data_IF_194181925578
#
_entry.id   IF_194181925578
#
_cell.length_a   1.000
_cell.length_b   1.000
_cell.length_c   1.000
_cell.angle_alpha   90.00
_cell.angle_beta   90.00
_cell.angle_gamma   90.00
#
_symmetry.space_group_name_H-M   'P 1'
#
loop_
_entity.id
_entity.type
_entity.pdbx_description
1 polymer ?
#
# COMPACT_ATOMS: atom_id res chain seq x y z
N UNK A 1 -2.07 -0.90 7.12
CA UNK A 1 -2.87 -1.05 7.69
C UNK A 1 -3.21 0.70 7.84
N UNK A 2 -2.53 1.75 8.44
CA UNK A 2 -2.59 3.06 8.61
C UNK A 2 -3.14 3.70 7.40
N UNK A 3 -3.16 3.17 6.41
CA UNK A 3 -3.21 3.85 4.80
C UNK A 3 -4.51 2.60 4.05
N UNK A 4 -5.57 1.39 4.95
CA UNK A 4 -6.27 0.88 4.20
C UNK A 4 -7.18 1.43 3.33
N UNK A 5 -7.64 1.95 4.36
CA UNK A 5 -9.31 2.93 4.25
C UNK A 5 -9.41 4.13 2.75
N UNK A 6 -7.82 4.62 2.87
CA UNK A 6 -7.43 5.45 1.69
C UNK A 6 -7.40 4.51 0.27
N UNK A 7 -6.39 3.30 0.45
CA UNK A 7 -6.14 2.31 -0.79
C UNK A 7 -7.80 2.45 -1.19
N UNK A 8 -8.27 2.09 -0.46
CA UNK A 8 -10.06 1.46 -0.68
C UNK A 8 -10.64 2.38 -1.18
N UNK A 9 -10.35 4.09 -1.14
CA UNK A 9 -11.05 4.88 -1.54
C UNK A 9 -10.34 5.23 -2.55
N UNK A 10 -9.28 4.76 -2.86
CA UNK A 10 -8.58 5.10 -4.63
C UNK A 10 -8.66 4.01 -5.33
N UNK A 11 -9.05 2.93 -4.75
CA UNK A 11 -10.08 1.70 -5.54
C UNK A 11 -10.95 1.94 -6.23
N UNK A 12 -11.83 3.34 -6.07
CA UNK A 12 -13.13 4.05 -6.36
C UNK A 12 -14.45 3.43 -5.41
N UNK A 13 -13.92 3.21 -4.33
CA UNK A 13 -14.99 3.26 -3.21
C UNK A 13 -15.43 4.08 -2.81
N UNK A 14 -16.62 5.11 -2.66
CA UNK A 14 -16.91 6.59 -2.58
C UNK A 14 -17.62 6.52 -1.13
N UNK A 15 -18.17 5.38 -0.67
CA UNK A 15 -18.73 5.37 0.91
C UNK A 15 -17.94 5.40 1.64
N UNK A 16 -17.93 6.39 3.01
CA UNK A 16 -16.54 6.28 4.01
C UNK A 16 -17.37 5.30 5.39
N UNK A 17 -18.67 4.98 4.97
CA UNK A 17 -18.53 3.80 5.72
C UNK A 17 -18.76 2.55 5.26
N UNK A 18 -18.75 2.02 3.60
CA UNK A 18 -18.04 0.79 3.35
C UNK A 18 -16.98 1.11 3.73
N UNK A 19 -15.91 1.52 3.69
CA UNK A 19 -14.46 1.64 3.24
C UNK A 19 -14.03 1.75 5.11
N UNK A 20 -14.41 2.60 5.83
CA UNK A 20 -14.56 1.42 7.36
C UNK A 20 -14.69 0.11 7.62
N UNK A 21 -16.01 -0.56 7.09
CA UNK A 21 -16.47 -1.94 7.29
C UNK A 21 -15.39 -2.78 6.52
N UNK A 22 -14.56 -2.27 5.76
CA UNK A 22 -12.89 -2.98 4.58
C UNK A 22 -12.43 -3.09 5.32
N UNK A 23 -11.93 -1.56 6.40
CA UNK A 23 -10.65 -1.82 7.28
C UNK A 23 -11.49 -2.76 7.97
N UNK A 24 -11.85 -2.77 8.98
CA UNK A 24 -12.62 -4.21 9.66
C UNK A 24 -12.27 -5.45 9.13
N UNK A 25 -12.16 -5.51 7.77
CA UNK A 25 -12.51 -7.08 7.48
C UNK A 25 -10.78 -7.01 6.98
N UNK A 26 -9.94 -5.91 6.60
CA UNK A 26 -8.27 -6.12 6.24
C UNK A 26 -7.68 -5.96 8.12
N UNK A 27 -8.26 -5.57 8.98
CA UNK A 27 -7.80 -6.04 10.81
C UNK A 27 -7.85 -7.58 10.80
N UNK A 28 -9.14 -7.78 10.68
CA UNK A 28 -9.37 -9.27 10.55
C UNK A 28 -8.32 -10.12 9.70
N UNK A 29 -8.32 -9.97 8.33
CA UNK A 29 -7.37 -10.58 7.70
C UNK A 29 -5.59 -10.89 8.60
N UNK A 30 -5.24 -9.39 8.91
CA UNK A 30 -4.09 -9.65 9.68
C UNK A 30 -3.98 -10.42 11.00
N UNK A 31 -4.93 -10.43 11.60
CA UNK A 31 -5.01 -11.36 12.62
C UNK A 31 -5.37 -12.91 12.03
N UNK A 32 -5.86 -13.31 10.85
CA UNK A 32 -5.68 -14.69 10.54
C UNK A 32 -4.51 -14.81 10.36
N UNK A 33 -3.93 -14.22 9.55
CA UNK A 33 -2.60 -14.12 9.11
C UNK A 33 -1.15 -14.17 10.42
N UNK A 34 -1.17 -13.68 11.38
CA UNK A 34 -0.89 -13.80 12.45
C UNK A 34 -0.63 -15.18 13.33
N UNK A 35 -2.17 -15.52 13.42
CA UNK A 35 -2.38 -16.56 13.58
C UNK A 35 -1.71 -17.70 12.76
N UNK A 36 -2.02 -17.80 11.74
CA UNK A 36 -1.36 -18.58 10.58
C UNK A 36 -0.07 -18.34 10.58
N UNK A 37 0.61 -17.43 11.00
CA UNK A 37 2.06 -17.55 11.84
C UNK A 37 2.63 -18.11 12.27
N UNK A 38 1.94 -18.14 13.75
CA UNK A 38 2.44 -18.76 14.65
C UNK A 38 2.47 -20.04 14.54
N UNK A 39 1.07 -21.29 13.91
CA UNK A 39 1.43 -22.29 13.91
C UNK A 39 2.45 -22.77 13.14
N UNK A 40 2.81 -21.52 11.87
CA UNK A 40 3.67 -22.58 11.00
C UNK A 40 5.04 -22.35 11.33
N UNK A 41 5.41 -21.11 12.11
CA UNK A 41 6.94 -20.60 12.55
C UNK A 41 8.02 -21.80 12.96
N UNK A 42 7.38 -22.52 13.72
CA UNK A 42 7.95 -23.99 14.53
C UNK A 42 8.20 -24.99 13.90
N UNK A 43 7.35 -25.69 12.34
CA UNK A 43 7.30 -26.20 11.42
C UNK A 43 8.26 -25.87 10.16
N UNK A 44 8.01 -24.97 9.63
CA UNK A 44 8.96 -24.35 8.31
C UNK A 44 9.84 -23.88 7.94
N UNK A 45 10.12 -23.26 9.54
CA UNK A 45 11.79 -22.06 9.88
C UNK A 45 11.51 -20.91 9.35
N UNK A 46 12.25 -20.07 9.88
CA UNK A 46 12.05 -18.64 10.23
C UNK A 46 12.44 -17.49 8.93
N UNK A 47 13.51 -18.42 8.39
CA UNK A 47 13.81 -18.14 7.34
C UNK A 47 12.93 -18.27 5.91
N UNK A 48 12.82 -19.33 5.74
CA UNK A 48 11.55 -19.88 4.94
C UNK A 48 10.58 -18.61 4.50
N UNK A 49 9.87 -18.82 5.97
CA UNK A 49 8.28 -17.89 6.00
C UNK A 49 8.42 -16.21 5.56
N UNK A 50 9.49 -16.02 6.21
CA UNK A 50 9.99 -14.62 5.68
C UNK A 50 10.13 -14.80 4.28
N UNK A 51 11.12 -15.65 3.39
CA UNK A 51 10.87 -15.49 2.22
C UNK A 51 9.58 -15.98 1.34
N UNK A 52 8.71 -16.78 1.87
CA UNK A 52 7.46 -16.94 1.07
C UNK A 52 6.76 -15.46 1.49
N UNK A 53 6.51 -15.41 2.43
CA UNK A 53 6.18 -13.84 2.78
C UNK A 53 6.27 -12.14 2.04
N UNK A 54 8.04 -12.40 2.30
CA UNK A 54 7.75 -11.49 0.61
C UNK A 54 8.06 -11.50 -0.51
N UNK A 55 8.19 -12.87 -1.01
CA UNK A 55 7.75 -13.19 -2.30
C UNK A 55 6.35 -13.14 -2.35
N UNK A 56 5.12 -13.37 -1.40
CA UNK A 56 3.76 -12.48 -1.87
C UNK A 56 3.96 -11.20 -1.71
N UNK A 57 4.37 -10.20 -0.66
CA UNK A 57 4.52 -9.01 -0.66
C UNK A 57 4.46 -8.40 -2.25
N UNK A 58 5.55 -8.81 -2.45
CA UNK A 58 6.10 -8.48 -4.00
C UNK A 58 5.39 -8.75 -5.16
N UNK A 59 4.49 -10.14 -4.77
CA UNK A 59 3.53 -10.75 -6.07
C UNK A 59 2.36 -9.38 -5.65
N UNK A 60 1.95 -9.45 -4.62
CA UNK A 60 0.97 -8.17 -4.76
C UNK A 60 0.84 -6.63 -4.63
N UNK A 61 1.99 -6.28 -4.36
CA UNK A 61 2.20 -4.71 -5.25
C UNK A 61 2.41 -4.74 -6.21
N UNK A 62 3.18 -5.57 -7.02
CA UNK A 62 3.35 -5.57 -8.56
C UNK A 62 1.56 -5.97 -8.96
N UNK A 63 0.82 -6.88 -8.75
CA UNK A 63 -0.84 -6.60 -9.06
C UNK A 63 -1.51 -5.23 -8.83
N UNK A 64 -1.24 -5.17 -7.44
CA UNK A 64 -1.57 -3.21 -7.15
C UNK A 64 -1.46 -2.36 -8.01
N UNK A 65 -0.08 -2.04 -8.21
CA UNK A 65 0.32 -1.24 -9.17
C UNK A 65 -0.10 -0.95 -10.44
N UNK A 66 -0.60 -3.00 -11.05
CA UNK A 66 -1.14 -2.99 -12.65
C UNK A 66 -2.71 -2.66 -12.54
N UNK A 67 -3.56 -2.70 -11.72
CA UNK A 67 -4.75 -2.82 -10.96
C UNK A 67 -4.87 -0.93 -11.31
N UNK A 68 -4.60 -0.52 -10.86
CA UNK A 68 -3.95 1.09 -10.53
C UNK A 68 -3.45 1.81 -11.81
N UNK A 69 -3.00 0.82 -12.25
CA UNK A 69 -2.71 1.91 -13.71
C UNK A 69 -3.85 1.54 -14.70
N UNK A 70 -4.30 0.22 -14.92
CA UNK A 70 -5.73 0.40 -15.65
C UNK A 70 -6.59 1.14 -14.91
N UNK A 71 -6.79 1.03 -13.61
CA UNK A 71 -7.94 2.11 -13.22
C UNK A 71 -7.53 3.56 -13.93
N UNK A 72 -6.12 4.00 -13.69
CA UNK A 72 -6.11 5.32 -14.33
C UNK A 72 -6.11 5.50 -15.94
N UNK A 73 -5.70 4.23 -16.40
CA UNK A 73 -6.26 4.32 -18.49
C UNK A 73 -7.61 3.80 -18.41
N UNK A 74 -8.60 3.47 -17.80
CA UNK A 74 -10.14 3.02 -17.95
C UNK A 74 -10.54 4.49 -17.42
N UNK A 75 -10.10 5.04 -16.62
CA UNK A 75 -10.72 6.43 -15.64
C UNK A 75 -12.36 7.39 -16.49
N UNK A 76 -13.03 7.55 -15.71
CA UNK A 76 -14.03 7.86 -17.00
C UNK A 76 -14.03 9.51 -17.18
N UNK A 77 -14.41 9.35 -18.30
CA UNK A 77 -14.43 10.95 -19.01
C UNK A 77 -15.26 11.61 -18.11
N UNK A 78 -14.70 13.15 -18.14
CA UNK A 78 -15.89 14.03 -17.83
C UNK A 78 -16.66 15.12 -18.74
N UNK A 79 -18.27 14.90 -19.03
CA UNK A 79 -18.98 15.62 -19.87
C UNK A 79 -19.18 17.01 -19.44
N UNK A 80 -18.31 18.01 -20.30
CA UNK A 80 -19.22 19.11 -20.62
C UNK A 80 -20.57 19.27 -19.91
N UNK A 81 -21.60 18.65 -20.68
CA UNK A 81 -23.23 18.90 -20.20
C UNK A 81 -23.46 18.81 -18.90
N UNK A 82 -23.01 17.81 -18.49
CA UNK A 82 -23.00 17.56 -16.99
C UNK A 82 -22.45 18.21 -16.46
N UNK A 83 -21.45 18.73 -16.34
CA UNK A 83 -20.73 19.87 -15.66
C UNK A 83 -21.75 20.94 -15.58
N UNK A 84 -22.02 21.73 -17.04
CA UNK A 84 -22.77 22.44 -17.41
C UNK A 84 -24.00 22.64 -16.21
N UNK A 85 -24.62 21.39 -15.87
CA UNK A 85 -25.63 21.40 -15.33
C UNK A 85 -25.53 21.93 -13.55
N UNK A 86 -24.32 22.16 -13.26
CA UNK A 86 -23.86 22.64 -12.21
C UNK A 86 -23.07 23.97 -12.93
N UNK A 87 -23.17 24.56 -13.03
CA UNK A 87 -22.63 25.60 -13.45
C UNK A 87 -21.71 26.51 -12.36
N UNK A 88 -22.19 26.79 -11.17
CA UNK A 88 -21.84 27.40 -10.07
C UNK A 88 -20.83 26.62 -9.75
N UNK A 89 -20.75 25.44 -9.51
CA UNK A 89 -19.73 24.63 -8.96
C UNK A 89 -18.63 23.65 -9.37
N UNK A 90 -18.26 24.18 -10.69
CA UNK A 90 -17.65 23.81 -11.65
C UNK A 90 -16.14 24.11 -11.25
N UNK A 91 -15.31 23.45 -11.67
CA UNK A 91 -13.88 22.89 -11.06
C UNK A 91 -12.89 24.29 -12.12
N UNK A 92 -12.32 25.45 -11.62
CA UNK A 92 -11.86 26.74 -12.42
C UNK A 92 -10.95 25.80 -13.75
N UNK A 93 -9.89 25.05 -13.51
CA UNK A 93 -9.18 24.31 -14.15
C UNK A 93 -10.07 23.46 -15.38
N UNK A 94 -10.85 23.23 -15.08
CA UNK A 94 -11.90 22.38 -16.01
C UNK A 94 -12.30 23.69 -17.29
N UNK A 95 -12.60 24.95 -16.81
CA UNK A 95 -13.11 25.86 -17.79
C UNK A 95 -12.28 26.41 -18.40
N UNK A 96 -10.65 26.16 -18.14
CA UNK A 96 -9.36 27.19 -18.60
C UNK A 96 -8.70 26.00 -19.77
N UNK A 97 -9.29 24.76 -19.75
CA UNK A 97 -8.73 23.77 -20.86
C UNK A 97 -9.78 24.48 -22.19
N UNK A 98 -8.91 24.53 -23.11
CA UNK A 98 -9.64 25.15 -24.81
C UNK A 98 -10.33 23.59 -25.36
N UNK A 99 -10.66 23.56 -26.33
CA UNK A 99 -11.09 22.69 -27.02
C UNK A 99 -10.89 21.10 -27.09
N UNK A 100 -9.77 21.05 -26.66
CA UNK A 100 -8.83 19.50 -26.97
C UNK A 100 -7.96 18.81 -25.80
N UNK A 101 -8.46 19.22 -24.22
CA UNK A 101 -7.98 17.54 -23.28
C UNK A 101 -9.63 16.93 -23.22
N UNK A 102 -9.16 15.56 -23.33
CA UNK A 102 -10.37 15.02 -22.98
C UNK A 102 -10.18 15.42 -21.48
N UNK A 103 -10.98 15.44 -20.48
CA UNK A 103 -10.71 15.76 -18.60
C UNK A 103 -11.45 14.26 -18.18
N UNK A 104 -10.88 13.12 -17.69
CA UNK A 104 -11.03 12.06 -16.75
C UNK A 104 -11.11 12.56 -15.66
N UNK A 105 -12.03 11.46 -14.77
CA UNK A 105 -11.64 11.73 -13.43
C UNK A 105 -10.60 12.31 -12.88
N UNK A 106 -9.27 11.10 -12.88
CA UNK A 106 -7.91 11.33 -12.67
C UNK A 106 -7.64 12.43 -12.50
N UNK A 107 -7.71 13.43 -13.58
CA UNK A 107 -7.34 14.54 -14.06
C UNK A 107 -7.78 15.76 -13.19
N UNK A 108 -9.47 16.01 -12.69
CA UNK A 108 -10.26 16.51 -11.94
C UNK A 108 -10.12 16.53 -10.39
N UNK A 109 -9.46 15.07 -10.00
CA UNK A 109 -9.03 14.72 -9.17
C UNK A 109 -7.69 15.20 -8.45
N UNK A 110 -6.99 15.03 -9.61
CA UNK A 110 -5.18 15.98 -9.31
C UNK A 110 -5.29 17.64 -9.51
N UNK A 111 -6.30 18.26 -9.93
CA UNK A 111 -6.33 19.80 -9.61
C UNK A 111 -5.98 20.07 -8.91
N UNK A 112 -5.47 21.39 -8.48
CA UNK A 112 -4.50 21.47 -7.50
C UNK A 112 -4.97 22.64 -6.64
N UNK A 113 -6.22 23.43 -7.51
CA UNK A 113 -6.65 25.06 -6.62
C UNK A 113 -7.63 25.44 -7.50
N UNK A 114 -8.69 25.55 -6.54
CA UNK A 114 -8.95 24.56 -5.47
C UNK A 114 -9.01 23.27 -6.05
N UNK A 115 -9.16 22.33 -4.40
CA UNK A 115 -9.51 20.82 -4.55
C UNK A 115 -10.76 20.34 -5.27
N UNK A 116 -10.56 19.56 -6.50
CA UNK A 116 -11.78 19.14 -6.96
C UNK A 116 -12.03 17.65 -6.46
N UNK A 117 -13.58 17.69 -6.71
CA UNK A 117 -13.92 16.28 -6.52
C UNK A 117 -14.96 15.57 -7.65
N UNK A 118 -15.08 14.44 -8.11
CA UNK A 118 -15.59 14.00 -9.18
C UNK A 118 -16.60 13.70 -8.77
N UNK A 119 -18.10 14.05 -9.62
CA UNK A 119 -19.29 13.42 -9.51
C UNK A 119 -19.92 12.65 -10.07
N UNK A 120 -20.46 11.17 -10.27
CA UNK A 120 -20.60 10.39 -11.02
C UNK A 120 -21.86 10.16 -11.64
N UNK A 121 -22.21 9.87 -12.70
CA UNK A 121 -23.86 9.99 -13.29
C UNK A 121 -24.80 9.32 -12.76
N UNK A 122 -26.09 9.61 -12.69
CA UNK A 122 -27.06 9.07 -11.77
C UNK A 122 -27.37 7.63 -12.55
N UNK A 123 -26.82 7.46 -13.55
CA UNK A 123 -27.22 5.64 -14.68
C UNK A 123 -26.40 4.86 -13.87
N UNK A 124 -25.07 5.28 -14.48
CA UNK A 124 -24.40 4.18 -13.61
C UNK A 124 -22.41 5.07 -13.55
N UNK A 125 -22.22 4.85 -12.09
CA UNK A 125 -20.54 5.42 -11.95
C UNK A 125 -19.48 5.18 -13.10
N UNK A 126 -20.04 4.35 -13.87
CA UNK A 126 -18.72 4.26 -15.16
C UNK A 126 -19.24 5.25 -16.38
N UNK A 127 -20.11 5.19 -16.35
CA UNK A 127 -20.34 6.88 -16.96
C UNK A 127 -20.13 8.50 -17.05
N UNK A 128 -19.56 8.87 -18.64
CA UNK A 128 -19.39 10.48 -17.91
C UNK A 128 -19.78 11.04 -16.75
N UNK A 129 -18.83 11.49 -16.09
CA UNK A 129 -19.53 12.23 -14.83
C UNK A 129 -19.25 14.14 -15.06
N UNK A 130 -19.35 14.59 -13.74
CA UNK A 130 -18.82 16.55 -13.94
C UNK A 130 -17.66 16.16 -12.93
N UNK A 131 -16.97 17.61 -13.06
CA UNK A 131 -16.15 17.67 -12.16
C UNK A 131 -15.98 18.83 -11.41
N UNK A 132 -16.13 18.80 -9.89
CA UNK A 132 -16.71 19.94 -9.23
C UNK A 132 -15.91 20.19 -8.15
N UNK A 133 -15.76 21.69 -7.82
CA UNK A 133 -15.11 22.02 -6.24
C UNK A 133 -15.45 21.05 -5.29
N UNK A 134 -14.49 20.52 -4.62
CA UNK A 134 -14.82 19.59 -3.47
C UNK A 134 -15.01 20.67 -2.22
N UNK A 135 -16.27 20.54 -2.08
CA UNK A 135 -17.00 21.02 -0.75
C UNK A 135 -18.38 20.25 -0.24
N UNK A 136 -18.41 20.53 1.19
CA UNK A 136 -19.06 19.70 1.80
C UNK A 136 -21.17 20.12 0.70
N UNK A 137 -21.22 20.88 0.85
CA UNK A 137 -22.28 21.63 -0.42
C UNK A 137 -22.76 20.74 -1.32
N UNK A 138 -21.59 20.87 -2.44
CA UNK A 138 -21.34 19.92 -3.30
C UNK A 138 -21.36 18.90 -3.48
N UNK A 139 -21.09 18.14 -2.59
CA UNK A 139 -20.98 17.27 -2.04
C UNK A 139 -22.47 16.21 -1.86
N UNK A 140 -23.21 17.36 -0.77
CA UNK A 140 -24.44 16.93 -0.47
C UNK A 140 -25.59 17.62 -1.62
N UNK A 141 -25.29 17.95 -2.68
CA UNK A 141 -26.14 18.42 -3.40
C UNK A 141 -25.95 17.08 -5.03
N UNK A 142 -24.54 16.66 -5.07
CA UNK A 142 -24.40 15.52 -6.02
C UNK A 142 -25.24 14.00 -5.27
N UNK A 143 -24.39 14.31 -3.89
CA UNK A 143 -25.93 12.97 -3.33
C UNK A 143 -27.33 12.91 -3.32
N UNK A 144 -27.92 13.96 -3.37
CA UNK A 144 -29.25 14.21 -3.38
C UNK A 144 -30.00 13.20 -4.66
N UNK A 145 -29.47 13.69 -5.82
CA UNK A 145 -29.45 12.62 -7.02
C UNK A 145 -29.00 11.68 -7.15
N UNK A 146 -28.96 10.91 -6.15
CA UNK A 146 -28.43 9.27 -6.48
C UNK A 146 -27.28 9.43 -6.67
N UNK A 147 -26.21 10.49 -7.02
CA UNK A 147 -24.52 9.78 -7.30
C UNK A 147 -24.08 9.79 -6.60
N UNK A 148 -22.62 9.19 -6.75
CA UNK A 148 -21.94 8.76 -6.07
C UNK A 148 -20.30 10.25 -5.85
N UNK A 149 -20.06 10.54 -4.83
CA UNK A 149 -18.92 11.45 -5.04
C UNK A 149 -17.52 11.02 -4.68
N UNK A 150 -16.61 10.93 -5.40
CA UNK A 150 -15.16 10.91 -5.38
C UNK A 150 -14.32 12.17 -4.77
N UNK A 151 -13.61 11.62 -4.52
CA UNK A 151 -12.53 12.65 -3.62
C UNK A 151 -11.12 12.28 -3.99
N UNK A 152 -10.70 10.78 -4.23
CA UNK A 152 -9.44 10.08 -3.75
C UNK A 152 -9.35 9.29 -5.17
N UNK A 153 -10.19 8.44 -5.18
CA UNK A 153 -10.09 7.80 -6.54
C UNK A 153 -11.39 7.75 -7.65
N UNK A 154 -10.98 7.20 -8.60
CA UNK A 154 -12.35 7.60 -9.35
C UNK A 154 -12.77 5.76 -10.02
N UNK A 155 -14.35 5.88 -10.06
CA UNK A 155 -14.83 4.57 -10.21
C UNK A 155 -13.82 3.58 -11.58
N UNK A 156 -13.77 2.23 -11.09
CA UNK A 156 -13.63 1.57 -12.12
C UNK A 156 -14.08 0.34 -11.84
N UNK A 157 -14.02 -0.62 -12.97
CA UNK A 157 -14.15 -2.34 -12.99
C UNK A 157 -13.31 -2.78 -12.14
N UNK A 158 -11.76 -2.50 -12.16
CA UNK A 158 -11.18 -2.94 -11.90
C UNK A 158 -10.87 -3.32 -10.25
N UNK A 159 -11.86 -1.65 -9.86
CA UNK A 159 -11.61 -1.80 -8.19
C UNK A 159 -11.57 -3.05 -7.54
N UNK A 160 -12.79 -3.91 -8.03
CA UNK A 160 -12.68 -5.20 -6.77
C UNK A 160 -11.10 -5.59 -7.09
N UNK A 161 -10.76 -5.74 -7.95
CA UNK A 161 -8.61 -6.66 -7.88
C UNK A 161 -8.12 -5.84 -7.31
N UNK A 162 -8.02 -4.66 -7.07
CA UNK A 162 -7.41 -3.96 -6.01
C UNK A 162 -7.51 -4.07 -4.36
N UNK A 163 -8.95 -4.93 -3.63
CA UNK A 163 -9.38 -5.44 -2.47
C UNK A 163 -8.89 -6.43 -2.54
N UNK A 164 -8.71 -7.62 -3.35
CA UNK A 164 -8.06 -8.70 -3.61
C UNK A 164 -6.59 -8.46 -3.67
N UNK A 165 -5.98 -7.63 -4.09
CA UNK A 165 -4.58 -7.22 -4.18
C UNK A 165 -4.34 -7.15 -2.51
N UNK A 166 -5.19 -6.02 -2.15
CA UNK A 166 -4.99 -5.69 -0.94
C UNK A 166 -4.82 -6.71 0.41
N UNK A 167 -5.95 -7.48 0.21
CA UNK A 167 -5.96 -8.31 1.06
C UNK A 167 -5.00 -9.45 0.87
N UNK A 168 -4.34 -10.11 -0.21
CA UNK A 168 -3.58 -10.45 -0.50
C UNK A 168 -1.69 -10.17 0.16
N UNK A 169 -1.94 -8.76 -0.08
CA UNK A 169 -0.81 -7.96 0.79
C UNK A 169 -0.12 -8.16 1.85
N UNK A 170 -1.91 -8.07 2.51
CA UNK A 170 -1.88 -8.05 4.03
C UNK A 170 -1.82 -9.49 5.05
N UNK A 171 -2.36 -10.85 4.02
CA UNK A 171 -2.15 -11.81 4.18
C UNK A 171 -0.52 -12.38 4.40
N UNK A 172 -0.31 -11.72 3.35
CA UNK A 172 1.34 -12.37 2.74
C UNK A 172 2.03 -11.71 4.13
N UNK A 173 2.08 -10.29 4.35
CA UNK A 173 2.91 -9.44 4.70
C UNK A 173 2.64 -10.38 6.35
N UNK A 174 1.44 -10.69 6.99
CA UNK A 174 1.22 -10.90 8.55
C UNK A 174 1.49 -12.32 8.24
N UNK A 175 1.82 -13.21 7.83
CA UNK A 175 2.25 -14.43 7.89
C UNK A 175 3.96 -14.50 7.97
N UNK A 176 4.61 -13.47 7.86
CA UNK A 176 5.83 -13.56 8.26
C UNK A 176 6.48 -12.08 8.59
N UNK A 177 6.64 -11.33 7.21
CA UNK A 177 7.31 -10.13 7.87
C UNK A 177 6.46 -9.44 9.10
N UNK A 178 5.40 -9.52 9.69
CA UNK A 178 4.66 -9.21 10.84
C UNK A 178 5.32 -9.70 12.15
N UNK A 179 5.67 -10.98 12.27
CA UNK A 179 6.03 -11.74 13.14
C UNK A 179 7.42 -12.00 13.20
N UNK A 180 7.69 -12.77 12.65
CA UNK A 180 9.48 -13.29 12.49
C UNK A 180 10.57 -12.44 12.46
N UNK A 181 10.32 -10.85 11.98
CA UNK A 181 11.54 -10.09 12.59
C UNK A 181 11.58 -9.79 13.82
N UNK A 182 10.75 -9.70 15.04
CA UNK A 182 10.49 -9.57 16.47
C UNK A 182 11.13 -10.90 16.40
N UNK A 183 10.99 -12.38 16.02
CA UNK A 183 11.20 -13.46 17.45
C UNK A 183 12.96 -13.15 16.68
N UNK A 184 13.31 -13.24 15.22
CA UNK A 184 14.50 -13.35 14.92
C UNK A 184 15.30 -12.17 15.53
N UNK A 185 14.72 -10.93 15.97
CA UNK A 185 15.27 -9.94 16.58
C UNK A 185 15.84 -10.32 18.03
N UNK A 186 14.64 -11.35 18.61
CA UNK A 186 15.07 -11.86 19.75
C UNK A 186 16.19 -12.86 20.16
N UNK A 187 16.54 -13.98 19.16
CA UNK A 187 16.98 -14.93 18.66
C UNK A 187 18.46 -14.44 18.51
N UNK A 188 19.20 -13.69 17.77
CA UNK A 188 20.61 -13.29 16.96
C UNK A 188 21.23 -12.64 18.15
N UNK A 189 20.65 -11.55 18.99
CA UNK A 189 21.37 -10.87 19.90
C UNK A 189 22.06 -11.95 20.83
N UNK A 190 23.07 -11.27 21.30
CA UNK A 190 24.03 -12.25 22.18
C UNK A 190 23.45 -11.61 23.53
N UNK A 191 23.55 -12.22 25.08
CA UNK A 191 22.99 -12.17 25.72
C UNK A 191 23.25 -10.90 26.79
N UNK A 192 24.54 -9.84 26.45
CA UNK A 192 24.51 -9.26 27.32
C UNK A 192 24.26 -7.87 26.48
N UNK A 193 24.05 -7.73 25.22
CA UNK A 193 23.47 -6.91 24.73
C UNK A 193 22.60 -6.91 23.81
N UNK A 194 21.50 -7.73 24.47
CA UNK A 194 20.40 -8.08 23.89
C UNK A 194 19.40 -6.87 23.69
N UNK A 195 19.18 -6.51 25.24
CA UNK A 195 18.54 -4.93 25.51
C UNK A 195 19.02 -3.38 24.55
N UNK A 196 20.00 -3.36 24.34
CA UNK A 196 20.51 -2.48 23.38
C UNK A 196 19.99 -2.52 21.99
N UNK A 197 20.42 -3.38 21.22
CA UNK A 197 20.72 -3.77 19.98
C UNK A 197 19.27 -4.05 20.24
N UNK A 198 18.14 -4.43 21.05
CA UNK A 198 16.55 -4.90 20.55
C UNK A 198 16.07 -3.09 20.41
N UNK A 199 16.38 -2.11 21.19
CA UNK A 199 16.41 -1.12 21.31
C UNK A 199 16.82 -0.21 20.21
N UNK A 200 17.87 -0.49 19.63
CA UNK A 200 18.12 0.13 18.73
C UNK A 200 17.39 -0.24 17.23
N UNK A 201 16.76 -1.78 17.36
CA UNK A 201 16.23 -1.86 16.29
C UNK A 201 14.63 -1.39 16.38
N UNK A 202 14.14 -1.30 17.84
CA UNK A 202 13.29 -1.12 17.54
C UNK A 202 13.13 0.46 17.06
N UNK A 203 14.03 1.26 17.60
CA UNK A 203 13.90 2.64 17.50
C UNK A 203 14.47 2.70 15.53
N UNK A 204 15.03 2.58 15.51
CA UNK A 204 15.07 2.08 13.45
C UNK A 204 13.53 1.62 12.86
N UNK A 205 12.74 0.71 13.54
CA UNK A 205 11.39 0.32 13.38
C UNK A 205 10.57 1.68 13.26
N UNK A 206 10.42 1.72 14.37
CA UNK A 206 9.49 3.43 14.07
C UNK A 206 10.35 4.26 13.62
N UNK A 207 11.44 4.90 13.49
CA UNK A 207 11.70 6.37 12.76
C UNK A 207 11.57 5.70 11.20
N UNK A 208 11.53 4.09 10.83
CA UNK A 208 11.31 3.98 9.15
C UNK A 208 9.74 4.09 9.36
N UNK A 209 9.01 3.93 9.81
CA UNK A 209 7.55 3.44 9.82
C UNK A 209 6.72 5.16 9.74
N UNK A 210 7.55 6.12 10.65
CA UNK A 210 7.07 7.34 10.14
C UNK A 210 7.66 7.79 8.78
N UNK A 211 8.94 7.62 8.46
CA UNK A 211 9.05 7.96 7.08
C UNK A 211 8.29 7.64 6.22
N UNK A 212 7.75 6.16 6.09
CA UNK A 212 6.83 5.85 5.68
C UNK A 212 5.29 6.31 5.39
N UNK A 213 5.11 6.44 6.51
CA UNK A 213 3.98 7.16 7.05
C UNK A 213 3.42 8.65 6.31
N UNK A 214 4.82 9.51 6.42
CA UNK A 214 4.65 10.72 5.95
C UNK A 214 4.38 10.52 4.31
N UNK A 215 5.65 10.24 3.89
CA UNK A 215 6.15 9.93 2.67
C UNK A 215 5.05 9.34 1.24
N UNK A 216 4.16 8.28 2.21
CA UNK A 216 2.86 7.67 1.32
C UNK A 216 2.02 8.65 0.72
N UNK A 217 1.37 9.55 1.48
CA UNK A 217 0.34 10.04 0.57
C UNK A 217 1.00 11.16 -0.21
N UNK A 218 1.82 11.56 0.01
CA UNK A 218 2.81 12.56 -0.65
C UNK A 218 3.26 12.27 -1.84
N UNK A 219 3.95 11.02 -1.81
CA UNK A 219 4.11 10.14 -2.58
C UNK A 219 2.45 9.92 -4.33
N UNK A 220 1.63 9.32 -3.19
CA UNK A 220 0.39 9.23 -4.21
C UNK A 220 -0.10 10.22 -4.84
N UNK A 221 0.25 11.99 -4.19
CA UNK A 221 -0.52 12.68 -4.74
C UNK A 221 0.43 13.29 -5.85
N UNK A 222 2.24 13.20 -5.53
CA UNK A 222 2.90 13.32 -6.56
C UNK A 222 2.57 12.58 -8.20
N UNK A 223 3.45 11.52 -7.73
CA UNK A 223 3.78 10.75 -8.94
C UNK A 223 2.64 9.90 -9.28
N UNK A 224 1.53 9.38 -8.51
CA UNK A 224 -0.07 8.47 -8.98
C UNK A 224 0.35 7.27 -7.79
N UNK A 225 -0.84 6.72 -7.20
CA UNK A 225 -1.27 5.32 -6.77
C UNK A 225 0.10 4.22 -7.65
N UNK A 226 0.15 4.22 -8.85
CA UNK A 226 0.90 3.31 -9.43
C UNK A 226 2.04 3.01 -9.40
N UNK A 227 2.87 4.13 -9.49
CA UNK A 227 4.01 4.31 -9.61
C UNK A 227 4.53 4.35 -8.05
N UNK A 228 4.01 4.63 -7.05
CA UNK A 228 3.75 4.36 -5.63
C UNK A 228 4.16 2.81 -4.96
N UNK A 229 3.68 2.27 -5.77
CA UNK A 229 3.66 1.22 -5.22
C UNK A 229 4.93 0.25 -6.09
N UNK A 230 4.77 0.65 -7.30
CA UNK A 230 6.33 0.25 -8.07
C UNK A 230 7.38 0.47 -7.30
N UNK A 231 7.60 1.83 -6.30
CA UNK A 231 8.40 1.77 -5.25
C UNK A 231 8.53 1.21 -4.14
N UNK A 232 7.63 0.74 -3.49
CA UNK A 232 7.68 0.03 -2.62
C UNK A 232 7.78 -1.99 -2.96
N UNK A 233 7.29 -1.78 -4.02
CA UNK A 233 7.63 -3.37 -4.67
C UNK A 233 9.36 -3.56 -4.79
N UNK A 234 9.82 -2.56 -5.39
CA UNK A 234 11.23 -2.61 -5.40
C UNK A 234 11.84 -2.66 -4.44
N UNK A 235 11.62 -1.78 -2.82
CA UNK A 235 12.05 -2.05 -2.04
C UNK A 235 12.53 -3.14 -1.37
N UNK A 236 10.96 -4.12 -1.18
CA UNK A 236 10.66 -5.30 -1.08
C UNK A 236 11.37 -6.34 -1.60
N UNK A 237 11.64 -6.38 -3.30
CA UNK A 237 12.67 -7.21 -3.66
C UNK A 237 14.22 -6.90 -3.14
N UNK A 238 14.60 -5.45 -2.55
CA UNK A 238 15.79 -5.85 -2.62
C UNK A 238 16.11 -6.19 -0.71
N UNK A 239 14.21 -6.05 0.20
CA UNK A 239 14.63 -6.77 1.53
C UNK A 239 14.72 -8.20 0.97
N UNK A 240 13.83 -8.63 0.16
CA UNK A 240 14.02 -10.23 -0.52
C UNK A 240 15.35 -10.57 -0.55
N UNK A 241 16.30 -10.04 -1.64
CA UNK A 241 17.21 -9.89 -1.59
C UNK A 241 18.42 -10.00 0.11
N UNK A 242 17.68 -9.01 0.59
CA UNK A 242 19.24 -9.06 1.86
C UNK A 242 18.29 -10.47 3.05
N UNK A 243 17.45 -11.24 2.83
CA UNK A 243 16.83 -12.04 3.54
C UNK A 243 17.76 -13.19 3.45
N UNK A 244 17.70 -13.41 1.41
CA UNK A 244 18.21 -14.38 0.73
C UNK A 244 19.43 -14.88 1.95
N UNK A 245 20.65 -13.66 1.66
CA UNK A 245 21.77 -13.28 1.60
C UNK A 245 21.99 -13.47 3.28
N UNK A 246 21.79 -11.87 3.79
CA UNK A 246 21.85 -11.94 5.21
C UNK A 246 21.41 -12.79 6.06
N UNK A 247 20.32 -12.81 6.07
CA UNK A 247 19.39 -13.62 7.44
C UNK A 247 19.51 -15.16 7.48
N UNK A 248 20.39 -15.78 8.43
CA UNK A 248 20.65 -16.94 8.84
C UNK A 248 18.85 -17.99 9.28
N UNK A 249 18.89 -19.16 9.26
CA UNK A 249 18.29 -20.23 9.87
C UNK A 249 18.30 -20.10 11.52
N UNK A 250 17.48 -19.83 12.09
CA UNK A 250 17.44 -19.51 13.58
C UNK A 250 16.59 -20.97 14.50
N UNK A 251 16.32 -21.77 13.34
CA UNK A 251 15.10 -22.81 13.79
C UNK A 251 15.64 -23.71 14.67
N UNK A 252 14.91 -24.07 16.04
CA UNK A 252 15.70 -24.97 17.17
C UNK A 252 16.83 -25.10 17.38
N UNK A 253 18.03 -23.61 16.78
CA UNK A 253 18.98 -23.65 17.63
C UNK A 253 18.94 -23.27 19.16
N UNK A 254 19.53 -23.54 19.95
CA UNK A 254 20.30 -22.65 21.31
C UNK A 254 20.32 -21.75 20.77
N UNK A 255 20.49 -20.13 22.15
CA UNK A 255 21.03 -19.14 21.75
C UNK A 255 23.06 -19.34 21.41
N UNK A 256 23.04 -19.74 22.27
CA UNK A 256 24.24 -20.02 22.40
C UNK A 256 25.47 -20.30 21.33
N UNK A 257 24.91 -21.52 20.31
CA UNK A 257 24.80 -21.87 18.79
C UNK A 257 24.79 -20.98 18.31
N UNK A 258 23.42 -20.11 18.34
CA UNK A 258 22.99 -18.86 17.16
C UNK A 258 24.19 -17.98 17.35
N UNK A 259 25.08 -17.55 18.86
CA UNK A 259 26.04 -16.62 18.80
C UNK A 259 26.99 -17.31 18.11
N UNK A 260 27.76 -18.52 18.28
CA UNK A 260 28.94 -19.33 17.73
C UNK A 260 28.37 -19.81 15.86
N UNK A 261 27.39 -19.32 15.53
CA UNK A 261 26.76 -19.43 13.97
C UNK A 261 27.19 -18.04 13.71
N UNK A 262 27.02 -17.26 14.12
CA UNK A 262 27.09 -15.49 14.04
C UNK A 262 28.55 -15.13 13.98
N UNK A 263 29.49 -15.35 15.03
CA UNK A 263 31.19 -15.41 15.15
C UNK A 263 31.38 -16.46 13.73
N UNK A 264 31.25 -17.32 13.50
CA UNK A 264 31.90 -18.45 12.27
C UNK A 264 31.10 -17.24 10.94
N UNK A 265 30.19 -17.23 10.91
CA UNK A 265 29.43 -16.34 9.67
C UNK A 265 29.76 -14.76 9.31
N UNK A 266 30.85 -14.28 10.32
CA UNK A 266 31.34 -13.07 10.32
C UNK A 266 32.27 -12.62 8.99
N UNK A 267 31.58 -13.07 8.05
CA UNK A 267 32.41 -11.90 6.59
C UNK A 267 33.16 -13.56 5.65
N UNK A 268 32.39 -14.33 5.56
CA UNK A 268 33.47 -14.61 4.16
C UNK A 268 32.81 -14.19 3.29
N UNK A 269 32.78 -12.67 2.71
CA UNK A 269 32.68 -12.25 1.74
C UNK A 269 34.18 -11.98 1.38
N UNK A 270 34.70 -13.26 0.67
CA UNK A 270 35.74 -13.50 0.21
C UNK A 270 36.47 -13.11 -1.17
N UNK A 271 35.82 -11.36 -0.87
CA UNK A 271 36.41 -10.59 -2.25
C UNK A 271 37.57 -10.31 -2.02
N UNK A 272 38.44 -10.20 -1.10
CA UNK A 272 39.84 -10.17 -1.09
C UNK A 272 40.40 -11.02 -0.19
N UNK A 273 40.54 -12.30 -0.10
CA UNK A 273 41.62 -13.72 -0.15
C UNK A 273 42.36 -13.19 -0.65
N UNK A 274 43.83 -12.93 -0.61
CA UNK A 274 45.05 -13.59 -0.93
C UNK A 274 45.03 -14.78 -0.59
N UNK A 275 45.42 -15.85 -1.00
CA UNK A 275 45.78 -16.90 -1.20
C UNK A 275 47.24 -16.73 -0.86
N UNK A 276 47.95 -16.81 0.28
CA UNK A 276 49.21 -17.73 0.45
C UNK A 276 49.50 -17.68 2.07
#
# INVERSE_FOLDING_TARGET
MYYSPTIIQLAGIASNQTALHLSLVTAGLNAFGSIVSIYFIDRTGRKKLLVISLCGVVISLGLLSAVFHETASHAPAVSSMETSHFDLYTCPDNQSAGPSPVWNCMKCLKASSPSCGFCSSSKDKLLPGACLISNNTVKEVCQKENREWYTRGCPSSFGWLALIGLALYIISFSSGMGTIPWIVNSEIYPLHYRGVCGGIAATANWISNLIVAQSFLSLTEAIGTSWTFIIYGVISVVALFFVLVCVPETKGLPIEEVEEMLESRALQFKFWGKKV
#
